data_IF_202995177475
#
_entry.id   IF_202995177475
#
_cell.length_a   1.000
_cell.length_b   1.000
_cell.length_c   1.000
_cell.angle_alpha   90.00
_cell.angle_beta   90.00
_cell.angle_gamma   90.00
#
_symmetry.space_group_name_H-M   'P 1'
#
loop_
_entity.id
_entity.type
_entity.pdbx_description
1 polymer ?
2 non-polymer ?
3 non-polymer ?
4 non-polymer ?
5 non-polymer ?
6 water ?
#
# COMPACT_ATOMS: atom_id res chain seq x y z
N UNK A 12 -33.19 2.80 -6.03
CA UNK A 12 -32.05 1.87 -5.73
C UNK A 12 -32.46 0.90 -4.61
N UNK A 13 -32.39 -0.40 -4.91
CA UNK A 13 -32.92 -1.44 -4.01
C UNK A 13 -32.11 -1.46 -2.70
N UNK A 14 -30.81 -1.16 -2.76
CA UNK A 14 -29.97 -1.07 -1.56
C UNK A 14 -30.53 -0.07 -0.56
N UNK A 15 -31.08 1.04 -1.05
CA UNK A 15 -31.58 2.15 -0.17
C UNK A 15 -32.87 1.70 0.53
N UNK A 16 -33.53 0.63 0.07
CA UNK A 16 -34.75 0.07 0.73
C UNK A 16 -34.36 -1.04 1.72
N UNK A 17 -33.07 -1.38 1.77
CA UNK A 17 -32.55 -2.48 2.61
C UNK A 17 -33.15 -3.80 2.11
N UNK A 18 -33.50 -3.89 0.82
CA UNK A 18 -34.05 -5.12 0.20
C UNK A 18 -32.97 -5.82 -0.61
N UNK A 19 -31.87 -5.13 -0.85
CA UNK A 19 -30.72 -5.69 -1.58
C UNK A 19 -29.45 -5.45 -0.77
N UNK A 20 -28.84 -6.53 -0.31
CA UNK A 20 -27.71 -6.39 0.64
C UNK A 20 -26.39 -6.43 -0.12
N UNK A 21 -25.59 -5.40 0.08
CA UNK A 21 -24.20 -5.33 -0.45
C UNK A 21 -23.26 -5.16 0.74
N UNK A 22 -22.30 -6.07 0.85
CA UNK A 22 -21.27 -6.09 1.92
C UNK A 22 -20.39 -4.83 1.82
N UNK A 23 -20.05 -4.23 2.97
CA UNK A 23 -18.96 -3.22 3.00
C UNK A 23 -17.65 -3.95 2.73
N UNK A 24 -16.59 -3.27 2.22
CA UNK A 24 -15.39 -4.00 1.81
C UNK A 24 -14.46 -4.42 2.98
N UNK A 25 -14.80 -4.07 4.22
CA UNK A 25 -13.93 -4.37 5.39
C UNK A 25 -14.77 -4.87 6.56
N UNK A 26 -14.19 -5.76 7.35
CA UNK A 26 -14.67 -6.06 8.73
C UNK A 26 -13.67 -5.44 9.69
N UNK A 27 -14.15 -4.64 10.64
CA UNK A 27 -13.30 -4.01 11.65
C UNK A 27 -13.60 -4.71 12.97
N UNK A 28 -12.59 -5.25 13.63
CA UNK A 28 -12.77 -5.92 14.92
C UNK A 28 -11.87 -5.25 15.95
N UNK A 29 -12.48 -4.62 16.94
CA UNK A 29 -11.73 -4.04 18.07
C UNK A 29 -11.05 -5.19 18.82
N UNK A 30 -9.82 -4.98 19.23
CA UNK A 30 -9.07 -6.01 19.99
C UNK A 30 -9.38 -5.83 21.48
N UNK A 31 -8.77 -6.65 22.33
CA UNK A 31 -9.10 -6.61 23.77
C UNK A 31 -8.70 -5.27 24.35
N UNK A 32 -7.65 -4.66 23.83
CA UNK A 32 -7.41 -3.20 23.99
C UNK A 32 -8.10 -2.53 22.81
N UNK A 33 -9.30 -1.91 23.02
CA UNK A 33 -10.23 -1.70 21.92
C UNK A 33 -9.82 -0.61 20.92
N UNK A 34 -8.82 0.20 21.27
CA UNK A 34 -8.28 1.21 20.31
C UNK A 34 -7.44 0.51 19.24
N UNK A 35 -6.96 -0.70 19.51
CA UNK A 35 -6.23 -1.51 18.50
C UNK A 35 -7.27 -2.23 17.66
N UNK A 36 -7.19 -2.13 16.34
CA UNK A 36 -8.29 -2.65 15.50
C UNK A 36 -7.72 -3.60 14.46
N UNK A 37 -8.29 -4.79 14.37
CA UNK A 37 -7.95 -5.74 13.31
C UNK A 37 -8.89 -5.48 12.12
N UNK A 38 -8.33 -5.31 10.93
CA UNK A 38 -9.12 -5.04 9.70
C UNK A 38 -8.97 -6.22 8.75
N UNK A 39 -10.11 -6.76 8.31
CA UNK A 39 -10.16 -7.91 7.40
C UNK A 39 -10.76 -7.43 6.09
N UNK A 40 -9.93 -7.14 5.07
CA UNK A 40 -10.44 -6.66 3.80
C UNK A 40 -10.97 -7.84 2.97
N UNK A 41 -11.91 -7.53 2.08
CA UNK A 41 -12.50 -8.53 1.18
C UNK A 41 -11.51 -8.86 0.06
N UNK A 42 -11.34 -10.14 -0.22
CA UNK A 42 -10.54 -10.61 -1.36
C UNK A 42 -11.50 -10.87 -2.51
N UNK A 43 -11.42 -10.08 -3.57
CA UNK A 43 -12.27 -10.30 -4.75
C UNK A 43 -11.50 -11.20 -5.69
N UNK A 44 -11.97 -12.41 -5.88
CA UNK A 44 -11.22 -13.42 -6.63
C UNK A 44 -11.72 -13.43 -8.06
N UNK A 45 -10.80 -13.37 -9.00
CA UNK A 45 -11.20 -13.40 -10.43
C UNK A 45 -10.35 -14.46 -11.11
N UNK A 46 -10.51 -14.58 -12.42
CA UNK A 46 -9.90 -15.71 -13.15
C UNK A 46 -8.39 -15.47 -13.34
N UNK A 47 -7.87 -14.30 -12.97
CA UNK A 47 -6.41 -14.08 -13.13
C UNK A 47 -5.72 -13.75 -11.81
N UNK A 48 -6.45 -13.74 -10.69
CA UNK A 48 -5.86 -13.49 -9.37
C UNK A 48 -6.87 -12.91 -8.42
N UNK A 49 -6.51 -11.84 -7.75
CA UNK A 49 -7.42 -11.21 -6.78
C UNK A 49 -7.19 -9.71 -6.80
N UNK A 50 -8.16 -9.02 -6.23
CA UNK A 50 -8.15 -7.56 -6.01
C UNK A 50 -8.62 -7.32 -4.59
N UNK A 51 -7.87 -6.53 -3.84
CA UNK A 51 -8.25 -6.13 -2.46
C UNK A 51 -8.22 -4.60 -2.37
N UNK A 52 -9.30 -3.99 -1.89
CA UNK A 52 -9.26 -2.59 -1.42
C UNK A 52 -8.69 -2.63 -0.02
N UNK A 53 -7.48 -2.11 0.17
CA UNK A 53 -6.77 -2.29 1.47
C UNK A 53 -6.99 -1.11 2.38
N UNK A 54 -7.42 0.04 1.85
CA UNK A 54 -7.66 1.26 2.63
C UNK A 54 -8.69 2.12 1.91
N UNK A 55 -9.67 2.60 2.65
CA UNK A 55 -10.58 3.67 2.16
C UNK A 55 -10.82 4.63 3.33
N UNK A 56 -10.44 5.88 3.14
CA UNK A 56 -10.46 6.86 4.25
C UNK A 56 -11.87 6.93 4.84
N UNK A 57 -12.91 7.00 4.02
CA UNK A 57 -14.30 7.16 4.53
C UNK A 57 -14.65 6.01 5.50
N UNK A 58 -14.44 4.76 5.10
CA UNK A 58 -14.74 3.57 5.95
C UNK A 58 -13.87 3.57 7.21
N UNK A 59 -12.58 3.89 7.07
CA UNK A 59 -11.64 3.83 8.22
C UNK A 59 -12.03 4.88 9.26
N UNK A 60 -12.41 6.08 8.82
CA UNK A 60 -12.77 7.17 9.76
C UNK A 60 -14.07 6.85 10.49
N UNK A 61 -14.97 6.09 9.85
CA UNK A 61 -16.24 5.62 10.45
C UNK A 61 -15.95 4.62 11.58
N UNK A 62 -14.72 4.10 11.66
CA UNK A 62 -14.37 3.10 12.70
C UNK A 62 -13.29 3.67 13.62
N UNK A 63 -13.13 4.99 13.60
CA UNK A 63 -12.28 5.72 14.55
C UNK A 63 -10.83 5.74 14.14
N UNK A 64 -10.50 5.33 12.92
CA UNK A 64 -9.10 5.40 12.44
C UNK A 64 -8.90 6.74 11.74
N UNK A 65 -8.34 7.67 12.50
CA UNK A 65 -8.29 9.10 12.16
C UNK A 65 -6.85 9.45 11.88
N UNK A 66 -6.65 10.59 11.25
CA UNK A 66 -5.32 11.09 10.90
C UNK A 66 -5.08 10.94 9.42
N UNK A 67 -4.03 11.60 8.97
CA UNK A 67 -3.58 11.52 7.56
C UNK A 67 -2.37 10.60 7.55
N UNK A 68 -2.30 9.72 6.57
CA UNK A 68 -1.18 8.76 6.45
C UNK A 68 -0.10 9.36 5.57
N UNK A 69 0.91 9.97 6.18
CA UNK A 69 1.90 10.80 5.46
C UNK A 69 3.11 10.00 5.00
N UNK A 70 3.24 8.75 5.44
CA UNK A 70 4.46 8.01 5.11
C UNK A 70 4.14 6.53 4.98
N UNK A 71 4.67 5.92 3.93
CA UNK A 71 4.56 4.46 3.73
C UNK A 71 5.94 3.85 3.75
N UNK A 72 6.07 2.70 4.40
CA UNK A 72 7.32 1.93 4.48
C UNK A 72 7.07 0.49 4.07
N UNK A 73 8.14 -0.14 3.59
CA UNK A 73 8.13 -1.53 3.09
C UNK A 73 9.37 -2.19 3.68
N UNK A 74 9.21 -3.26 4.45
CA UNK A 74 10.39 -4.01 4.90
C UNK A 74 10.33 -5.43 4.37
N UNK A 75 11.47 -5.94 3.97
CA UNK A 75 11.63 -7.37 3.64
C UNK A 75 12.53 -8.01 4.69
N UNK A 76 12.05 -9.09 5.28
CA UNK A 76 12.79 -9.94 6.23
C UNK A 76 13.04 -11.29 5.58
N UNK A 77 14.30 -11.65 5.31
CA UNK A 77 14.61 -12.84 4.48
C UNK A 77 14.38 -14.11 5.28
N UNK A 78 14.73 -14.12 6.55
CA UNK A 78 14.76 -15.35 7.38
C UNK A 78 13.65 -15.34 8.43
N UNK A 79 13.06 -16.49 8.66
CA UNK A 79 12.26 -16.79 9.88
C UNK A 79 13.11 -16.41 11.10
N UNK A 80 12.48 -15.82 12.12
CA UNK A 80 13.16 -15.50 13.39
C UNK A 80 13.68 -14.08 13.44
N UNK A 81 13.59 -13.32 12.35
CA UNK A 81 13.81 -11.86 12.42
C UNK A 81 12.76 -11.28 13.39
N UNK A 82 13.20 -10.47 14.34
CA UNK A 82 12.29 -9.73 15.23
C UNK A 82 12.65 -8.26 15.17
N UNK A 83 11.67 -7.41 14.87
CA UNK A 83 11.84 -5.93 14.81
C UNK A 83 10.91 -5.30 15.85
N UNK A 84 11.44 -4.44 16.70
CA UNK A 84 10.66 -3.75 17.74
C UNK A 84 11.44 -3.74 19.06
N UNK A 85 10.83 -3.20 20.14
CA UNK A 85 9.57 -2.50 20.13
C UNK A 85 9.81 -1.04 19.79
N UNK A 86 9.07 -0.52 18.82
CA UNK A 86 9.33 0.80 18.23
C UNK A 86 8.18 1.77 18.46
N UNK A 87 8.55 3.01 18.74
CA UNK A 87 7.61 4.14 18.81
C UNK A 87 8.40 5.44 18.61
N UNK A 88 7.69 6.51 18.28
CA UNK A 88 8.26 7.88 18.16
C UNK A 88 7.66 8.75 19.26
N UNK A 89 8.51 9.52 19.95
CA UNK A 89 8.05 10.47 20.98
C UNK A 89 7.12 11.52 20.37
N UNK A 90 6.14 11.95 21.15
CA UNK A 90 5.31 13.15 20.84
C UNK A 90 6.27 14.32 20.61
N UNK A 91 6.01 15.25 19.66
CA UNK A 91 4.79 15.26 18.85
C UNK A 91 4.85 14.48 17.53
N UNK A 92 5.72 13.48 17.44
CA UNK A 92 5.96 12.72 16.19
C UNK A 92 5.39 11.29 16.27
N UNK A 93 4.46 10.99 17.19
CA UNK A 93 3.93 9.61 17.32
C UNK A 93 3.29 9.18 16.01
N UNK A 94 3.57 7.95 15.60
CA UNK A 94 2.99 7.39 14.36
C UNK A 94 1.89 6.39 14.73
N UNK A 95 0.66 6.66 14.31
CA UNK A 95 -0.33 5.60 14.11
C UNK A 95 0.11 4.75 12.93
N UNK A 96 -0.10 3.44 12.98
CA UNK A 96 0.39 2.55 11.88
C UNK A 96 -0.71 1.60 11.46
N UNK A 97 -0.90 1.47 10.14
CA UNK A 97 -1.67 0.35 9.56
C UNK A 97 -0.65 -0.64 9.02
N UNK A 98 -0.63 -1.85 9.55
CA UNK A 98 0.39 -2.88 9.23
C UNK A 98 -0.28 -4.01 8.47
N UNK A 99 0.34 -4.48 7.38
CA UNK A 99 -0.17 -5.67 6.67
C UNK A 99 1.00 -6.43 6.07
N UNK A 100 0.76 -7.67 5.70
CA UNK A 100 1.84 -8.54 5.17
C UNK A 100 1.43 -8.94 3.76
N UNK A 101 2.21 -8.57 2.76
CA UNK A 101 1.86 -8.88 1.34
C UNK A 101 2.46 -10.23 0.93
N UNK A 102 3.55 -10.65 1.57
CA UNK A 102 4.11 -12.02 1.38
C UNK A 102 4.67 -12.49 2.71
N UNK A 103 4.38 -13.72 3.09
CA UNK A 103 4.91 -14.32 4.31
C UNK A 103 3.98 -14.14 5.48
N UNK A 104 4.54 -14.02 6.68
CA UNK A 104 3.73 -14.14 7.92
C UNK A 104 4.51 -13.56 9.10
N UNK A 105 3.81 -12.78 9.91
CA UNK A 105 4.40 -12.31 11.19
C UNK A 105 3.42 -12.56 12.33
N UNK A 106 4.01 -12.67 13.51
CA UNK A 106 3.33 -12.46 14.80
C UNK A 106 3.50 -10.99 15.11
N UNK A 107 2.40 -10.25 15.09
CA UNK A 107 2.42 -8.79 15.23
C UNK A 107 1.91 -8.41 16.62
N UNK A 108 2.58 -7.46 17.27
CA UNK A 108 2.26 -7.04 18.67
C UNK A 108 2.10 -5.54 18.74
N UNK A 109 1.08 -5.10 19.47
CA UNK A 109 0.85 -3.70 19.82
C UNK A 109 0.92 -3.57 21.33
N UNK A 110 1.73 -2.64 21.82
CA UNK A 110 1.90 -2.44 23.27
C UNK A 110 1.42 -1.03 23.62
N UNK A 111 0.52 -0.93 24.60
CA UNK A 111 -0.01 0.38 25.02
C UNK A 111 1.08 1.08 25.85
N UNK A 112 1.64 2.19 25.36
CA UNK A 112 2.66 2.95 26.13
C UNK A 112 2.17 4.38 26.36
N UNK A 113 0.88 4.54 26.66
CA UNK A 113 0.31 5.86 26.99
C UNK A 113 0.34 6.04 28.51
N UNK A 114 1.14 6.97 29.02
CA UNK A 114 1.15 7.26 30.47
C UNK A 114 -0.28 7.51 30.96
N UNK A 115 -0.60 6.87 32.11
CA UNK A 115 -1.90 7.01 32.81
C UNK A 115 -2.94 6.12 32.14
N UNK A 116 -2.59 5.36 31.10
CA UNK A 116 -3.55 4.41 30.50
C UNK A 116 -3.84 3.31 31.52
N UNK A 117 -5.11 2.89 31.69
CA UNK A 117 -5.41 1.72 32.51
C UNK A 117 -4.83 0.43 31.95
N UNK A 118 -4.46 0.43 30.66
CA UNK A 118 -3.77 -0.72 30.01
C UNK A 118 -2.31 -0.37 29.65
N UNK A 119 -1.69 0.61 30.31
CA UNK A 119 -0.24 0.85 30.16
C UNK A 119 0.56 -0.43 30.35
N UNK A 120 1.46 -0.72 29.40
CA UNK A 120 2.37 -1.87 29.46
C UNK A 120 1.71 -3.17 29.05
N UNK A 121 0.43 -3.13 28.71
CA UNK A 121 -0.30 -4.32 28.21
C UNK A 121 -0.20 -4.38 26.68
N UNK A 122 -0.43 -5.57 26.14
CA UNK A 122 -0.22 -5.83 24.71
C UNK A 122 -1.27 -6.76 24.17
N UNK A 123 -1.52 -6.64 22.87
CA UNK A 123 -2.32 -7.68 22.15
C UNK A 123 -1.51 -8.11 20.92
N UNK A 124 -1.79 -9.29 20.40
CA UNK A 124 -1.05 -9.84 19.26
C UNK A 124 -2.01 -10.48 18.27
N UNK A 125 -1.56 -10.63 17.02
CA UNK A 125 -2.34 -11.33 15.99
C UNK A 125 -1.37 -11.78 14.91
N UNK A 126 -1.77 -12.77 14.14
CA UNK A 126 -0.95 -13.23 13.00
C UNK A 126 -1.37 -12.46 11.75
N UNK A 127 -0.44 -11.71 11.17
CA UNK A 127 -0.71 -11.04 9.89
C UNK A 127 -0.01 -11.83 8.80
N UNK A 128 -0.72 -12.22 7.75
CA UNK A 128 -0.06 -13.02 6.70
C UNK A 128 -0.58 -12.68 5.31
N UNK A 129 0.13 -13.19 4.31
CA UNK A 129 -0.32 -13.08 2.91
C UNK A 129 -1.44 -14.07 2.65
N UNK A 130 -1.68 -14.98 3.58
CA UNK A 130 -2.79 -15.94 3.46
C UNK A 130 -4.10 -15.31 3.98
N UNK A 131 -4.02 -14.60 5.10
CA UNK A 131 -5.25 -14.01 5.69
C UNK A 131 -5.50 -12.60 5.14
N UNK A 132 -4.45 -11.88 4.71
CA UNK A 132 -4.55 -10.48 4.20
C UNK A 132 -5.09 -9.55 5.29
N UNK A 133 -4.95 -9.89 6.57
CA UNK A 133 -5.41 -9.02 7.67
C UNK A 133 -4.48 -7.81 7.82
N UNK A 134 -5.01 -6.75 8.40
CA UNK A 134 -4.24 -5.52 8.69
C UNK A 134 -4.50 -5.12 10.15
N UNK A 135 -3.48 -4.60 10.81
CA UNK A 135 -3.66 -4.15 12.21
C UNK A 135 -3.48 -2.63 12.27
N UNK A 136 -4.42 -1.96 12.93
CA UNK A 136 -4.33 -0.53 13.30
C UNK A 136 -3.69 -0.43 14.68
N UNK A 137 -2.54 0.21 14.75
CA UNK A 137 -1.80 0.43 16.02
C UNK A 137 -1.79 1.93 16.22
N UNK A 138 -2.64 2.48 17.12
CA UNK A 138 -2.79 3.91 17.24
C UNK A 138 -1.54 4.58 17.79
N UNK A 139 -1.44 5.91 17.66
CA UNK A 139 -0.35 6.65 18.30
C UNK A 139 -0.39 6.40 19.83
N UNK A 140 0.78 6.37 20.45
CA UNK A 140 0.92 6.06 21.88
C UNK A 140 1.23 4.60 22.12
N UNK A 141 1.21 3.78 21.07
CA UNK A 141 1.51 2.34 21.16
C UNK A 141 2.87 2.04 20.52
N UNK A 142 3.58 1.05 21.04
CA UNK A 142 4.78 0.50 20.37
C UNK A 142 4.36 -0.69 19.51
N UNK A 143 5.12 -0.91 18.44
CA UNK A 143 4.93 -2.03 17.50
C UNK A 143 6.13 -2.98 17.61
N UNK A 144 5.85 -4.27 17.58
CA UNK A 144 6.88 -5.29 17.34
C UNK A 144 6.36 -6.37 16.44
N UNK A 145 7.25 -7.06 15.75
CA UNK A 145 6.85 -8.18 14.90
C UNK A 145 7.94 -9.25 14.92
N UNK A 146 7.51 -10.48 14.82
CA UNK A 146 8.39 -11.65 14.69
C UNK A 146 8.05 -12.34 13.38
N UNK A 147 9.06 -12.54 12.56
CA UNK A 147 8.87 -13.16 11.21
C UNK A 147 8.76 -14.67 11.34
N UNK A 148 7.67 -15.24 10.83
CA UNK A 148 7.39 -16.68 10.99
C UNK A 148 7.62 -17.42 9.67
N UNK A 149 7.85 -16.72 8.57
CA UNK A 149 8.10 -17.37 7.27
C UNK A 149 9.20 -16.63 6.53
N UNK A 150 9.96 -17.36 5.72
CA UNK A 150 11.02 -16.72 4.91
C UNK A 150 10.41 -15.72 3.94
N UNK A 151 11.20 -14.72 3.58
CA UNK A 151 10.88 -13.73 2.54
C UNK A 151 9.58 -13.01 2.91
N UNK A 152 9.49 -12.51 4.13
CA UNK A 152 8.29 -11.80 4.60
C UNK A 152 8.39 -10.31 4.24
N UNK A 153 7.37 -9.82 3.55
CA UNK A 153 7.24 -8.40 3.15
C UNK A 153 6.13 -7.74 3.96
N UNK A 154 6.51 -6.79 4.79
CA UNK A 154 5.60 -6.01 5.66
C UNK A 154 5.43 -4.61 5.06
N UNK A 155 4.20 -4.13 4.98
CA UNK A 155 3.92 -2.77 4.51
C UNK A 155 3.28 -2.00 5.66
N UNK A 156 3.74 -0.76 5.87
CA UNK A 156 3.23 0.14 6.92
C UNK A 156 2.73 1.43 6.30
N UNK A 157 1.55 1.89 6.69
CA UNK A 157 1.10 3.28 6.48
C UNK A 157 1.19 3.97 7.83
N UNK A 158 1.88 5.11 7.89
CA UNK A 158 2.18 5.83 9.15
C UNK A 158 1.52 7.19 9.13
N UNK A 159 0.97 7.64 10.26
CA UNK A 159 0.34 8.98 10.33
C UNK A 159 1.48 10.01 10.16
N UNK A 160 2.40 10.13 11.11
CA UNK A 160 3.52 11.09 11.05
C UNK A 160 4.68 10.56 10.19
N UNK A 161 5.41 11.50 9.58
CA UNK A 161 6.68 11.21 8.88
C UNK A 161 7.73 10.83 9.93
N UNK A 162 8.67 10.04 9.49
CA UNK A 162 9.87 9.60 10.26
C UNK A 162 10.65 10.83 10.74
N UNK A 163 10.98 10.81 12.02
CA UNK A 163 11.81 11.85 12.69
C UNK A 163 12.84 11.09 13.50
N UNK A 164 14.08 10.94 12.97
CA UNK A 164 15.06 10.04 13.57
C UNK A 164 15.30 10.31 15.06
N UNK A 165 15.30 11.58 15.46
CA UNK A 165 15.67 11.95 16.85
C UNK A 165 14.52 11.57 17.80
N UNK A 166 13.32 11.30 17.29
CA UNK A 166 12.13 10.97 18.12
C UNK A 166 12.00 9.46 18.36
N UNK A 167 12.74 8.65 17.61
CA UNK A 167 12.60 7.17 17.61
C UNK A 167 13.11 6.61 18.94
N UNK A 168 12.33 5.72 19.56
CA UNK A 168 12.77 5.04 20.79
C UNK A 168 12.55 3.55 20.64
N UNK A 169 13.28 2.79 21.44
CA UNK A 169 13.42 1.32 21.32
C UNK A 169 13.27 0.72 22.70
N UNK A 170 12.30 -0.16 22.88
CA UNK A 170 12.16 -0.97 24.12
C UNK A 170 12.46 -2.42 23.79
N UNK A 171 13.20 -3.08 24.68
CA UNK A 171 13.66 -4.47 24.50
C UNK A 171 12.46 -5.39 24.29
N UNK A 172 12.51 -6.18 23.23
CA UNK A 172 11.44 -7.12 22.79
C UNK A 172 11.05 -8.03 23.96
N UNK A 173 12.03 -8.44 24.77
CA UNK A 173 11.80 -9.45 25.83
C UNK A 173 11.78 -8.77 27.20
N UNK A 174 11.45 -7.48 27.24
CA UNK A 174 11.22 -6.77 28.51
C UNK A 174 10.36 -7.64 29.43
N UNK A 175 10.84 -7.94 30.66
CA UNK A 175 10.08 -8.84 31.55
C UNK A 175 8.82 -8.25 32.20
N UNK A 176 8.69 -6.92 32.24
CA UNK A 176 7.44 -6.29 32.72
C UNK A 176 6.36 -6.39 31.64
N UNK A 177 6.69 -6.09 30.39
CA UNK A 177 5.68 -6.20 29.30
C UNK A 177 5.37 -7.69 29.12
N UNK A 178 6.43 -8.52 29.09
CA UNK A 178 6.31 -9.99 29.12
C UNK A 178 5.46 -10.46 27.93
N UNK A 179 5.86 -10.06 26.74
CA UNK A 179 5.21 -10.57 25.51
C UNK A 179 5.55 -12.05 25.41
N UNK A 180 4.56 -12.88 25.10
CA UNK A 180 4.81 -14.32 24.89
C UNK A 180 5.08 -14.56 23.40
N UNK A 181 6.31 -14.31 22.99
CA UNK A 181 6.76 -14.49 21.58
C UNK A 181 6.78 -15.97 21.26
N UNK A 182 6.18 -16.43 20.13
CA UNK A 182 6.20 -17.86 19.80
C UNK A 182 7.58 -18.50 19.54
N UNK A 183 8.63 -17.70 19.39
CA UNK A 183 10.03 -18.16 19.21
C UNK A 183 10.93 -17.26 20.07
N UNK A 184 11.87 -17.85 20.82
CA UNK A 184 12.74 -17.08 21.76
C UNK A 184 14.22 -17.40 21.53
N UNK A 185 14.53 -18.36 20.65
CA UNK A 185 15.92 -18.80 20.37
C UNK A 185 16.29 -18.42 18.93
N UNK A 186 17.58 -18.21 18.69
CA UNK A 186 18.16 -17.88 17.36
C UNK A 186 17.34 -16.80 16.69
N UNK A 187 17.06 -15.73 17.43
CA UNK A 187 16.40 -14.54 16.88
C UNK A 187 17.43 -13.72 16.14
N UNK A 188 16.99 -13.03 15.11
CA UNK A 188 17.85 -12.09 14.36
C UNK A 188 17.36 -10.67 14.65
N UNK A 189 18.13 -9.96 15.46
CA UNK A 189 17.81 -8.59 15.92
C UNK A 189 18.79 -7.64 15.24
N UNK A 190 18.36 -6.43 14.90
CA UNK A 190 19.27 -5.32 14.52
C UNK A 190 20.09 -4.91 15.75
N UNK A 191 21.14 -4.11 15.57
CA UNK A 191 21.96 -3.63 16.72
C UNK A 191 21.11 -2.67 17.58
N UNK A 192 20.32 -1.80 16.93
CA UNK A 192 19.44 -0.86 17.65
C UNK A 192 18.46 -1.65 18.51
N UNK A 193 17.91 -2.74 17.99
CA UNK A 193 16.85 -3.50 18.69
C UNK A 193 17.45 -4.35 19.81
N UNK A 194 18.59 -5.01 19.54
CA UNK A 194 19.38 -5.74 20.55
C UNK A 194 19.70 -4.80 21.70
N UNK A 195 19.82 -3.49 21.43
CA UNK A 195 20.23 -2.50 22.44
C UNK A 195 19.02 -1.71 22.97
N UNK A 196 17.79 -2.17 22.73
CA UNK A 196 16.60 -1.48 23.26
C UNK A 196 16.66 -1.40 24.79
N UNK A 197 16.04 -0.39 25.38
CA UNK A 197 16.06 -0.23 26.86
C UNK A 197 14.92 -1.01 27.49
N UNK A 198 15.08 -1.36 28.77
CA UNK A 198 13.98 -1.97 29.55
C UNK A 198 12.95 -0.88 29.88
N UNK A 199 11.71 -1.33 29.94
CA UNK A 199 10.53 -0.44 30.11
C UNK A 199 10.75 0.48 31.32
N UNK A 200 11.31 -0.04 32.41
CA UNK A 200 11.48 0.76 33.65
C UNK A 200 12.38 1.98 33.40
N UNK A 201 13.21 1.96 32.35
CA UNK A 201 14.16 3.07 32.07
C UNK A 201 13.81 3.73 30.74
N UNK A 202 12.67 3.40 30.14
CA UNK A 202 12.32 3.90 28.79
C UNK A 202 11.90 5.37 28.87
N UNK A 203 12.22 6.11 27.82
CA UNK A 203 11.72 7.49 27.66
C UNK A 203 10.39 7.45 26.90
N UNK A 204 9.33 7.88 27.58
CA UNK A 204 7.94 7.84 27.07
C UNK A 204 7.29 9.17 27.41
N UNK A 205 6.71 9.84 26.43
CA UNK A 205 5.98 11.09 26.73
C UNK A 205 4.52 11.00 26.28
N UNK A 206 4.10 9.91 25.63
CA UNK A 206 2.68 9.78 25.23
C UNK A 206 1.79 9.78 26.47
N UNK A 207 0.64 10.43 26.36
CA UNK A 207 -0.35 10.59 27.45
C UNK A 207 -1.67 9.93 27.05
N UNK A 208 -2.30 9.24 27.97
CA UNK A 208 -3.63 8.64 27.75
C UNK A 208 -4.69 9.73 27.72
N UNK A 209 -5.67 9.64 26.82
CA UNK A 209 -6.80 10.61 26.76
C UNK A 209 -8.18 9.96 26.71
N UNK A 210 -8.38 8.77 27.30
CA UNK A 210 -9.75 8.29 27.62
C UNK A 210 -10.36 7.50 26.48
N UNK B 20 23.49 1.68 -6.31
CA UNK B 20 23.67 2.76 -5.30
C UNK B 20 22.90 4.01 -5.73
N UNK B 21 22.09 4.52 -4.81
CA UNK B 21 21.38 5.82 -4.92
C UNK B 21 21.77 6.64 -3.70
N UNK B 22 22.23 7.87 -3.87
CA UNK B 22 22.65 8.69 -2.70
C UNK B 22 21.44 9.33 -2.01
N UNK B 23 20.39 9.69 -2.75
CA UNK B 23 19.27 10.54 -2.24
C UNK B 23 18.05 9.67 -1.92
N UNK B 24 17.13 10.12 -1.01
CA UNK B 24 16.01 9.27 -0.55
C UNK B 24 14.90 8.96 -1.58
N UNK B 25 14.55 9.94 -2.38
CA UNK B 25 13.81 9.71 -3.64
C UNK B 25 14.50 10.44 -4.78
N UNK B 26 14.44 9.83 -5.96
CA UNK B 26 14.73 10.52 -7.23
C UNK B 26 13.40 10.64 -7.98
N UNK B 27 13.04 11.85 -8.38
CA UNK B 27 11.83 12.11 -9.18
C UNK B 27 12.29 12.44 -10.61
N UNK B 28 11.79 11.71 -11.58
CA UNK B 28 12.15 11.90 -13.01
C UNK B 28 10.88 12.14 -13.81
N UNK B 29 10.72 13.32 -14.40
CA UNK B 29 9.58 13.58 -15.30
C UNK B 29 9.72 12.70 -16.54
N UNK B 30 8.60 12.18 -17.02
CA UNK B 30 8.51 11.39 -18.26
C UNK B 30 8.42 12.35 -19.45
N UNK B 31 8.37 11.82 -20.67
CA UNK B 31 8.33 12.72 -21.85
C UNK B 31 7.01 13.47 -21.87
N UNK B 32 5.94 12.91 -21.29
CA UNK B 32 4.75 13.69 -20.88
C UNK B 32 5.04 14.10 -19.45
N UNK B 33 5.41 15.39 -19.21
CA UNK B 33 6.15 15.76 -17.99
C UNK B 33 5.33 15.69 -16.69
N UNK B 34 4.01 15.62 -16.79
CA UNK B 34 3.13 15.47 -15.61
C UNK B 34 3.23 14.05 -15.05
N UNK B 35 3.64 13.09 -15.88
CA UNK B 35 3.84 11.69 -15.42
C UNK B 35 5.24 11.61 -14.81
N UNK B 36 5.35 11.05 -13.60
CA UNK B 36 6.65 11.13 -12.88
C UNK B 36 7.06 9.73 -12.45
N UNK B 37 8.28 9.36 -12.77
CA UNK B 37 8.86 8.11 -12.28
C UNK B 37 9.59 8.40 -10.96
N UNK B 38 9.28 7.61 -9.94
CA UNK B 38 9.89 7.79 -8.59
C UNK B 38 10.76 6.56 -8.28
N UNK B 39 12.00 6.82 -7.88
CA UNK B 39 12.96 5.77 -7.49
C UNK B 39 13.31 5.95 -6.02
N UNK B 40 12.76 5.12 -5.11
CA UNK B 40 13.09 5.24 -3.69
C UNK B 40 14.43 4.54 -3.40
N UNK B 41 15.11 5.02 -2.38
CA UNK B 41 16.38 4.41 -1.90
C UNK B 41 16.06 3.12 -1.14
N UNK B 42 16.78 2.06 -1.45
CA UNK B 42 16.64 0.76 -0.77
C UNK B 42 17.75 0.64 0.26
N UNK B 43 17.41 0.51 1.53
CA UNK B 43 18.41 0.28 2.60
C UNK B 43 18.54 -1.21 2.85
N UNK B 44 19.66 -1.83 2.55
CA UNK B 44 19.79 -3.29 2.71
C UNK B 44 20.68 -3.60 3.91
N UNK B 45 20.31 -4.58 4.70
CA UNK B 45 21.21 -5.10 5.77
C UNK B 45 21.16 -6.63 5.75
N UNK B 46 21.69 -7.29 6.77
CA UNK B 46 21.77 -8.77 6.79
C UNK B 46 20.39 -9.38 7.04
N UNK B 47 19.42 -8.59 7.48
CA UNK B 47 18.04 -9.10 7.77
C UNK B 47 17.17 -9.07 6.50
N UNK B 48 17.48 -8.16 5.57
CA UNK B 48 16.68 -7.88 4.37
C UNK B 48 16.82 -6.45 3.90
N UNK B 49 15.71 -5.77 3.65
CA UNK B 49 15.80 -4.35 3.23
C UNK B 49 14.66 -3.55 3.84
N UNK B 50 14.81 -2.24 3.77
CA UNK B 50 13.79 -1.26 4.19
C UNK B 50 13.70 -0.19 3.11
N UNK B 51 12.47 0.15 2.71
CA UNK B 51 12.23 1.27 1.75
C UNK B 51 11.19 2.23 2.34
N UNK B 52 11.47 3.52 2.34
CA UNK B 52 10.41 4.53 2.56
C UNK B 52 9.82 4.77 1.17
N UNK B 53 8.60 4.29 0.90
CA UNK B 53 8.07 4.28 -0.48
C UNK B 53 7.29 5.56 -0.79
N UNK B 54 6.86 6.28 0.23
CA UNK B 54 6.07 7.52 0.09
C UNK B 54 6.32 8.41 1.29
N UNK B 55 6.54 9.68 1.03
CA UNK B 55 6.54 10.71 2.09
C UNK B 55 5.85 11.94 1.54
N UNK B 56 4.77 12.37 2.19
CA UNK B 56 3.93 13.43 1.61
C UNK B 56 4.79 14.68 1.38
N UNK B 57 5.64 15.04 2.34
CA UNK B 57 6.47 16.27 2.25
C UNK B 57 7.29 16.25 0.95
N UNK B 58 8.07 15.20 0.70
CA UNK B 58 8.93 15.07 -0.49
C UNK B 58 8.08 15.07 -1.76
N UNK B 59 6.97 14.31 -1.76
CA UNK B 59 6.15 14.14 -2.98
C UNK B 59 5.54 15.48 -3.37
N UNK B 60 5.05 16.25 -2.39
CA UNK B 60 4.38 17.54 -2.68
C UNK B 60 5.40 18.55 -3.20
N UNK B 61 6.65 18.45 -2.74
CA UNK B 61 7.74 19.34 -3.19
C UNK B 61 8.07 19.06 -4.67
N UNK B 62 7.61 17.93 -5.21
CA UNK B 62 7.93 17.53 -6.61
C UNK B 62 6.65 17.49 -7.42
N UNK B 63 5.62 18.16 -6.93
CA UNK B 63 4.39 18.41 -7.69
C UNK B 63 3.37 17.29 -7.57
N UNK B 64 3.60 16.30 -6.71
CA UNK B 64 2.59 15.22 -6.53
C UNK B 64 1.67 15.63 -5.39
N UNK B 65 0.51 16.13 -5.78
CA UNK B 65 -0.44 16.81 -4.90
C UNK B 65 -1.67 15.94 -4.79
N UNK B 66 -2.47 16.23 -3.78
CA UNK B 66 -3.71 15.48 -3.55
C UNK B 66 -3.56 14.60 -2.33
N UNK B 67 -4.69 14.16 -1.83
CA UNK B 67 -4.75 13.20 -0.71
C UNK B 67 -5.03 11.82 -1.28
N UNK B 68 -4.31 10.83 -0.81
CA UNK B 68 -4.48 9.44 -1.27
C UNK B 68 -5.51 8.73 -0.39
N UNK B 69 -6.76 8.70 -0.82
CA UNK B 69 -7.90 8.29 0.02
C UNK B 69 -8.19 6.78 -0.14
N UNK B 70 -7.57 6.12 -1.10
CA UNK B 70 -7.89 4.71 -1.34
C UNK B 70 -6.65 3.98 -1.82
N UNK B 71 -6.41 2.83 -1.22
CA UNK B 71 -5.31 1.94 -1.61
C UNK B 71 -5.89 0.62 -2.07
N UNK B 72 -5.30 0.06 -3.12
CA UNK B 72 -5.73 -1.23 -3.71
C UNK B 72 -4.50 -2.09 -3.95
N UNK B 73 -4.71 -3.39 -3.94
CA UNK B 73 -3.67 -4.41 -4.10
C UNK B 73 -4.23 -5.40 -5.11
N UNK B 74 -3.59 -5.56 -6.24
CA UNK B 74 -4.07 -6.55 -7.23
C UNK B 74 -2.97 -7.56 -7.48
N UNK B 75 -3.36 -8.82 -7.41
CA UNK B 75 -2.43 -9.92 -7.76
C UNK B 75 -2.83 -10.49 -9.11
N UNK B 76 -1.88 -10.49 -10.03
CA UNK B 76 -2.01 -11.15 -11.35
C UNK B 76 -1.17 -12.43 -11.28
N UNK B 77 -1.83 -13.57 -11.09
CA UNK B 77 -1.11 -14.85 -10.92
C UNK B 77 -0.45 -15.25 -12.24
N UNK B 78 -1.11 -14.89 -13.35
CA UNK B 78 -0.74 -15.30 -14.72
C UNK B 78 0.05 -14.20 -15.44
N UNK B 79 1.17 -14.58 -16.01
CA UNK B 79 1.93 -13.79 -17.00
C UNK B 79 1.01 -13.54 -18.19
N UNK B 80 1.06 -12.35 -18.79
CA UNK B 80 0.30 -12.01 -20.01
C UNK B 80 -1.07 -11.40 -19.73
N UNK B 81 -1.46 -11.28 -18.46
CA UNK B 81 -2.63 -10.46 -18.07
C UNK B 81 -2.39 -9.03 -18.57
N UNK B 82 -3.37 -8.48 -19.29
CA UNK B 82 -3.34 -7.08 -19.71
C UNK B 82 -4.62 -6.45 -19.20
N UNK B 83 -4.50 -5.42 -18.36
CA UNK B 83 -5.65 -4.66 -17.84
C UNK B 83 -5.58 -3.20 -18.25
N UNK B 84 -6.70 -2.65 -18.70
CA UNK B 84 -6.76 -1.25 -19.14
C UNK B 84 -7.55 -1.14 -20.44
N UNK B 85 -7.67 0.05 -20.99
CA UNK B 85 -7.18 1.30 -20.43
C UNK B 85 -8.28 1.91 -19.58
N UNK B 86 -7.95 2.21 -18.34
CA UNK B 86 -8.97 2.58 -17.33
C UNK B 86 -8.79 4.01 -16.84
N UNK B 87 -9.90 4.69 -16.66
CA UNK B 87 -9.91 6.06 -16.08
C UNK B 87 -11.28 6.29 -15.48
N UNK B 88 -11.41 7.31 -14.64
CA UNK B 88 -12.70 7.70 -14.00
C UNK B 88 -13.04 9.12 -14.45
N UNK B 89 -14.28 9.35 -14.85
CA UNK B 89 -14.73 10.69 -15.28
C UNK B 89 -14.66 11.67 -14.12
N UNK B 90 -14.36 12.94 -14.43
CA UNK B 90 -14.51 14.05 -13.45
C UNK B 90 -15.96 14.01 -12.97
N UNK B 91 -16.25 14.36 -11.69
CA UNK B 91 -15.24 14.80 -10.71
C UNK B 91 -14.58 13.70 -9.88
N UNK B 92 -14.54 12.48 -10.39
CA UNK B 92 -14.06 11.29 -9.66
C UNK B 92 -12.70 10.81 -10.16
N UNK B 93 -11.95 11.60 -10.92
CA UNK B 93 -10.67 11.11 -11.51
C UNK B 93 -9.72 10.73 -10.37
N UNK B 94 -9.08 9.58 -10.50
CA UNK B 94 -8.08 9.10 -9.52
C UNK B 94 -6.70 9.37 -10.09
N UNK B 95 -5.90 10.22 -9.44
CA UNK B 95 -4.44 10.17 -9.58
C UNK B 95 -3.95 8.89 -8.94
N UNK B 96 -2.93 8.25 -9.48
CA UNK B 96 -2.48 6.95 -8.95
C UNK B 96 -0.97 6.95 -8.79
N UNK B 97 -0.50 6.45 -7.66
CA UNK B 97 0.89 5.99 -7.52
C UNK B 97 0.88 4.46 -7.65
N UNK B 98 1.62 3.95 -8.62
CA UNK B 98 1.66 2.53 -8.97
C UNK B 98 3.03 1.96 -8.64
N UNK B 99 3.08 0.83 -7.94
CA UNK B 99 4.37 0.14 -7.75
C UNK B 99 4.13 -1.36 -7.79
N UNK B 100 5.20 -2.08 -8.06
CA UNK B 100 5.13 -3.55 -8.10
C UNK B 100 5.97 -4.05 -6.93
N UNK B 101 5.32 -4.73 -5.99
CA UNK B 101 6.03 -5.21 -4.77
C UNK B 101 6.63 -6.59 -5.04
N UNK B 102 6.02 -7.37 -5.94
CA UNK B 102 6.57 -8.65 -6.41
C UNK B 102 6.25 -8.82 -7.90
N UNK B 103 7.22 -9.25 -8.68
CA UNK B 103 7.02 -9.51 -10.12
C UNK B 103 7.38 -8.31 -10.96
N UNK B 104 6.67 -8.14 -12.08
CA UNK B 104 7.10 -7.14 -13.08
C UNK B 104 5.93 -6.81 -14.03
N UNK B 105 5.74 -5.53 -14.31
CA UNK B 105 4.75 -5.12 -15.34
C UNK B 105 5.39 -4.12 -16.29
N UNK B 106 4.81 -4.06 -17.47
CA UNK B 106 4.93 -2.92 -18.40
C UNK B 106 3.75 -2.01 -18.08
N UNK B 107 4.04 -0.82 -17.56
CA UNK B 107 3.01 0.10 -17.05
C UNK B 107 2.87 1.27 -18.04
N UNK B 108 1.64 1.68 -18.34
CA UNK B 108 1.36 2.71 -19.37
C UNK B 108 0.47 3.78 -18.78
N UNK B 109 0.79 5.03 -19.07
CA UNK B 109 -0.05 6.21 -18.77
C UNK B 109 -0.41 6.85 -20.10
N UNK B 110 -1.69 7.15 -20.30
CA UNK B 110 -2.20 7.78 -21.54
C UNK B 110 -2.81 9.12 -21.18
N UNK B 111 -2.40 10.18 -21.86
CA UNK B 111 -2.94 11.52 -21.55
C UNK B 111 -4.33 11.62 -22.18
N UNK B 112 -5.38 11.73 -21.36
CA UNK B 112 -6.75 11.91 -21.89
C UNK B 112 -7.35 13.21 -21.39
N UNK B 113 -6.53 14.27 -21.34
CA UNK B 113 -7.01 15.63 -20.99
C UNK B 113 -7.38 16.37 -22.28
N UNK B 114 -8.64 16.67 -22.47
CA UNK B 114 -9.06 17.46 -23.66
C UNK B 114 -8.24 18.75 -23.74
N UNK B 115 -7.78 19.07 -24.96
CA UNK B 115 -7.02 20.29 -25.28
C UNK B 115 -5.55 20.11 -24.92
N UNK B 116 -5.17 18.95 -24.36
CA UNK B 116 -3.74 18.72 -24.07
C UNK B 116 -2.96 18.66 -25.37
N UNK B 117 -1.75 19.26 -25.44
CA UNK B 117 -0.86 19.08 -26.60
C UNK B 117 -0.41 17.62 -26.79
N UNK B 118 -0.54 16.81 -25.73
CA UNK B 118 -0.18 15.37 -25.77
C UNK B 118 -1.44 14.51 -25.58
N UNK B 119 -2.64 15.04 -25.83
CA UNK B 119 -3.86 14.20 -25.84
C UNK B 119 -3.67 12.94 -26.71
N UNK B 120 -4.02 11.79 -26.15
CA UNK B 120 -3.99 10.49 -26.85
C UNK B 120 -2.60 9.90 -26.91
N UNK B 121 -1.60 10.58 -26.35
CA UNK B 121 -0.21 10.08 -26.35
C UNK B 121 0.06 9.32 -25.04
N UNK B 122 1.12 8.53 -25.05
CA UNK B 122 1.37 7.60 -23.91
C UNK B 122 2.85 7.56 -23.55
N UNK B 123 3.12 7.22 -22.30
CA UNK B 123 4.49 6.89 -21.86
C UNK B 123 4.42 5.55 -21.13
N UNK B 124 5.54 4.83 -21.08
CA UNK B 124 5.58 3.51 -20.40
C UNK B 124 6.82 3.39 -19.56
N UNK B 125 6.78 2.49 -18.60
CA UNK B 125 7.98 2.13 -17.84
C UNK B 125 7.81 0.71 -17.35
N UNK B 126 8.92 0.06 -17.06
CA UNK B 126 8.87 -1.30 -16.48
C UNK B 126 8.95 -1.15 -14.97
N UNK B 127 7.89 -1.54 -14.27
CA UNK B 127 7.88 -1.49 -12.80
C UNK B 127 8.15 -2.90 -12.29
N UNK B 128 9.10 -3.06 -11.39
CA UNK B 128 9.35 -4.43 -10.89
C UNK B 128 9.74 -4.42 -9.40
N UNK B 129 9.76 -5.62 -8.84
CA UNK B 129 10.26 -5.84 -7.46
C UNK B 129 11.78 -5.74 -7.45
N UNK B 130 12.42 -5.76 -8.61
CA UNK B 130 13.90 -5.58 -8.69
C UNK B 130 14.25 -4.09 -8.68
N UNK B 131 13.52 -3.27 -9.42
CA UNK B 131 13.86 -1.82 -9.46
C UNK B 131 13.14 -1.06 -8.33
N UNK B 132 12.01 -1.54 -7.84
CA UNK B 132 11.19 -0.85 -6.79
C UNK B 132 10.75 0.54 -7.24
N UNK B 133 10.65 0.76 -8.55
CA UNK B 133 10.19 2.05 -9.09
C UNK B 133 8.70 2.22 -8.86
N UNK B 134 8.27 3.48 -8.85
CA UNK B 134 6.86 3.85 -8.69
C UNK B 134 6.53 4.84 -9.81
N UNK B 135 5.32 4.76 -10.36
CA UNK B 135 4.90 5.73 -11.38
C UNK B 135 3.74 6.56 -10.82
N UNK B 136 3.83 7.88 -10.98
CA UNK B 136 2.72 8.82 -10.70
C UNK B 136 1.95 9.05 -11.99
N UNK B 137 0.68 8.65 -12.00
CA UNK B 137 -0.21 8.85 -13.16
C UNK B 137 -1.25 9.85 -12.69
N UNK B 138 -1.17 11.13 -13.11
CA UNK B 138 -2.05 12.16 -12.56
C UNK B 138 -3.49 11.99 -13.03
N UNK B 139 -4.44 12.66 -12.36
CA UNK B 139 -5.81 12.70 -12.85
C UNK B 139 -5.85 13.22 -14.30
N UNK B 140 -6.77 12.70 -15.10
CA UNK B 140 -6.85 13.08 -16.52
C UNK B 140 -6.17 12.06 -17.40
N UNK B 141 -5.46 11.09 -16.82
CA UNK B 141 -4.74 10.05 -17.57
C UNK B 141 -5.43 8.69 -17.40
N UNK B 142 -5.35 7.84 -18.41
CA UNK B 142 -5.78 6.42 -18.30
C UNK B 142 -4.55 5.60 -17.94
N UNK B 143 -4.78 4.47 -17.29
CA UNK B 143 -3.74 3.51 -16.88
C UNK B 143 -3.99 2.18 -17.57
N UNK B 144 -2.90 1.56 -18.01
CA UNK B 144 -2.94 0.18 -18.49
C UNK B 144 -1.70 -0.54 -18.03
N UNK B 145 -1.76 -1.85 -17.94
CA UNK B 145 -0.56 -2.63 -17.54
C UNK B 145 -0.58 -4.00 -18.21
N UNK B 146 0.61 -4.51 -18.49
CA UNK B 146 0.81 -5.87 -19.01
C UNK B 146 1.72 -6.62 -18.05
N UNK B 147 1.26 -7.76 -17.56
CA UNK B 147 2.02 -8.53 -16.55
C UNK B 147 3.09 -9.35 -17.25
N UNK B 148 4.35 -9.19 -16.83
CA UNK B 148 5.49 -9.83 -17.51
C UNK B 148 6.03 -11.02 -16.71
N UNK B 149 5.57 -11.21 -15.48
CA UNK B 149 6.05 -12.33 -14.64
C UNK B 149 4.86 -12.89 -13.87
N UNK B 150 4.89 -14.18 -13.60
CA UNK B 150 3.86 -14.82 -12.77
C UNK B 150 3.88 -14.24 -11.36
N UNK B 151 2.73 -14.28 -10.70
CA UNK B 151 2.57 -13.87 -9.28
C UNK B 151 3.01 -12.41 -9.13
N UNK B 152 2.51 -11.54 -9.98
CA UNK B 152 2.86 -10.11 -9.90
C UNK B 152 1.83 -9.40 -9.00
N UNK B 153 2.35 -8.71 -7.99
CA UNK B 153 1.54 -7.95 -7.02
C UNK B 153 1.72 -6.46 -7.30
N UNK B 154 0.64 -5.79 -7.67
CA UNK B 154 0.58 -4.33 -7.95
C UNK B 154 -0.06 -3.64 -6.75
N UNK B 155 0.53 -2.55 -6.29
CA UNK B 155 -0.08 -1.74 -5.23
C UNK B 155 -0.37 -0.36 -5.82
N UNK B 156 -1.57 0.15 -5.55
CA UNK B 156 -2.03 1.47 -6.02
C UNK B 156 -2.43 2.32 -4.84
N UNK B 157 -1.95 3.56 -4.81
CA UNK B 157 -2.52 4.64 -3.97
C UNK B 157 -3.30 5.55 -4.91
N UNK B 158 -4.57 5.81 -4.61
CA UNK B 158 -5.50 6.60 -5.48
C UNK B 158 -5.92 7.86 -4.75
N UNK B 159 -6.05 8.98 -5.48
CA UNK B 159 -6.40 10.31 -4.90
C UNK B 159 -7.90 10.53 -4.81
N UNK B 160 -8.69 9.62 -5.34
CA UNK B 160 -10.15 9.64 -5.13
C UNK B 160 -10.58 8.24 -4.71
N UNK B 161 -11.60 8.14 -3.85
CA UNK B 161 -12.24 6.84 -3.58
C UNK B 161 -12.98 6.40 -4.85
N UNK B 162 -13.08 5.10 -5.02
CA UNK B 162 -13.62 4.50 -6.25
C UNK B 162 -15.12 4.80 -6.39
N UNK B 163 -15.50 5.26 -7.57
CA UNK B 163 -16.91 5.52 -7.94
C UNK B 163 -17.20 4.70 -9.19
N UNK B 164 -17.79 3.51 -9.02
CA UNK B 164 -17.89 2.53 -10.10
C UNK B 164 -18.59 3.12 -11.34
N UNK B 165 -19.58 4.00 -11.14
CA UNK B 165 -20.38 4.52 -12.28
C UNK B 165 -19.55 5.53 -13.10
N UNK B 166 -18.44 6.02 -12.56
CA UNK B 166 -17.54 6.97 -13.27
C UNK B 166 -16.46 6.26 -14.10
N UNK B 167 -16.32 4.94 -13.96
CA UNK B 167 -15.24 4.17 -14.63
C UNK B 167 -15.54 4.07 -16.13
N UNK B 168 -14.51 4.29 -16.93
CA UNK B 168 -14.63 4.17 -18.41
C UNK B 168 -13.47 3.32 -18.89
N UNK B 169 -13.62 2.76 -20.08
CA UNK B 169 -12.78 1.69 -20.65
C UNK B 169 -12.48 2.02 -22.11
N UNK B 170 -11.20 2.14 -22.45
CA UNK B 170 -10.76 2.30 -23.86
C UNK B 170 -9.96 1.05 -24.23
N UNK B 171 -10.19 0.53 -25.43
CA UNK B 171 -9.53 -0.67 -25.98
C UNK B 171 -8.02 -0.54 -25.84
N UNK B 172 -7.37 -1.54 -25.24
CA UNK B 172 -5.90 -1.64 -25.04
C UNK B 172 -5.17 -1.41 -26.38
N UNK B 173 -5.78 -1.89 -27.46
CA UNK B 173 -5.18 -1.89 -28.82
C UNK B 173 -5.75 -0.76 -29.67
N UNK B 174 -6.33 0.27 -29.06
CA UNK B 174 -6.79 1.46 -29.81
C UNK B 174 -5.71 1.89 -30.80
N UNK B 175 -6.03 2.00 -32.11
CA UNK B 175 -5.03 2.34 -33.11
C UNK B 175 -4.57 3.80 -33.16
N UNK B 176 -5.34 4.74 -32.59
CA UNK B 176 -4.91 6.15 -32.49
C UNK B 176 -3.88 6.24 -31.38
N UNK B 177 -4.13 5.62 -30.23
CA UNK B 177 -3.15 5.66 -29.11
C UNK B 177 -1.93 4.84 -29.53
N UNK B 178 -2.17 3.65 -30.06
CA UNK B 178 -1.15 2.77 -30.67
C UNK B 178 -0.02 2.48 -29.67
N UNK B 179 -0.38 1.96 -28.51
CA UNK B 179 0.63 1.49 -27.53
C UNK B 179 1.36 0.29 -28.14
N UNK B 180 2.68 0.32 -28.03
CA UNK B 180 3.50 -0.83 -28.46
C UNK B 180 3.71 -1.76 -27.26
N UNK B 181 2.75 -2.64 -27.07
CA UNK B 181 2.76 -3.62 -25.94
C UNK B 181 3.82 -4.67 -26.23
N UNK B 182 4.75 -4.98 -25.28
CA UNK B 182 5.77 -6.00 -25.51
C UNK B 182 5.22 -7.41 -25.26
N UNK B 183 4.15 -7.77 -25.95
CA UNK B 183 3.42 -9.06 -25.83
C UNK B 183 4.33 -10.23 -26.23
N UNK B 184 4.54 -11.17 -25.32
CA UNK B 184 5.38 -12.39 -25.58
C UNK B 184 4.60 -13.66 -25.23
N UNK B 185 3.47 -13.53 -24.53
CA UNK B 185 2.68 -14.66 -24.01
C UNK B 185 1.27 -14.57 -24.60
N UNK B 186 0.48 -15.64 -24.50
CA UNK B 186 -0.97 -15.59 -24.81
C UNK B 186 -1.58 -14.45 -23.98
N UNK B 187 -2.26 -13.52 -24.64
CA UNK B 187 -2.74 -12.30 -23.96
C UNK B 187 -4.03 -12.61 -23.22
N UNK B 188 -4.15 -12.17 -21.97
CA UNK B 188 -5.32 -12.52 -21.16
C UNK B 188 -6.09 -11.24 -20.81
N UNK B 189 -7.19 -11.02 -21.50
CA UNK B 189 -8.03 -9.81 -21.36
C UNK B 189 -9.33 -10.20 -20.69
N UNK B 190 -9.81 -9.37 -19.77
CA UNK B 190 -11.17 -9.49 -19.20
C UNK B 190 -12.22 -9.19 -20.28
N UNK B 191 -13.47 -9.54 -20.00
CA UNK B 191 -14.59 -9.26 -20.94
C UNK B 191 -14.83 -7.75 -20.98
N UNK B 192 -14.74 -7.06 -19.85
CA UNK B 192 -14.89 -5.58 -19.80
C UNK B 192 -13.84 -4.93 -20.71
N UNK B 193 -12.61 -5.45 -20.70
CA UNK B 193 -11.49 -4.82 -21.43
C UNK B 193 -11.59 -5.14 -22.91
N UNK B 194 -11.92 -6.39 -23.25
CA UNK B 194 -12.22 -6.81 -24.63
C UNK B 194 -13.33 -5.92 -25.20
N UNK B 195 -14.22 -5.41 -24.35
CA UNK B 195 -15.38 -4.59 -24.77
C UNK B 195 -15.11 -3.09 -24.59
N UNK B 196 -13.88 -2.66 -24.33
CA UNK B 196 -13.59 -1.21 -24.25
C UNK B 196 -13.89 -0.54 -25.58
N UNK B 197 -14.14 0.77 -25.57
CA UNK B 197 -14.49 1.51 -26.81
C UNK B 197 -13.21 2.07 -27.44
N UNK B 198 -13.26 2.46 -28.72
CA UNK B 198 -12.13 3.17 -29.34
C UNK B 198 -12.13 4.61 -28.87
N UNK B 199 -10.94 5.20 -28.84
CA UNK B 199 -10.72 6.58 -28.37
C UNK B 199 -11.70 7.54 -29.05
N UNK B 200 -11.92 7.40 -30.35
CA UNK B 200 -12.77 8.36 -31.08
C UNK B 200 -14.22 8.29 -30.60
N UNK B 201 -14.61 7.24 -29.88
CA UNK B 201 -16.02 7.09 -29.40
C UNK B 201 -16.06 7.21 -27.88
N UNK B 202 -14.94 7.43 -27.21
CA UNK B 202 -14.85 7.36 -25.74
C UNK B 202 -15.49 8.60 -25.12
N UNK B 203 -16.09 8.41 -23.96
CA UNK B 203 -16.58 9.51 -23.11
C UNK B 203 -15.45 9.97 -22.19
N UNK B 204 -15.04 11.21 -22.36
CA UNK B 204 -13.89 11.85 -21.67
C UNK B 204 -14.33 13.26 -21.32
N UNK B 205 -14.19 13.65 -20.06
CA UNK B 205 -14.55 15.04 -19.66
C UNK B 205 -13.36 15.74 -19.02
N UNK B 206 -12.23 15.06 -18.83
CA UNK B 206 -11.04 15.71 -18.25
C UNK B 206 -10.60 16.85 -19.17
N UNK B 207 -10.14 17.95 -18.59
CA UNK B 207 -9.70 19.15 -19.34
C UNK B 207 -8.25 19.47 -18.98
N UNK B 208 -7.44 19.80 -19.97
CA UNK B 208 -6.05 20.23 -19.80
C UNK B 208 -6.01 21.61 -19.16
N UNK B 209 -5.11 21.86 -18.21
CA UNK B 209 -4.95 23.20 -17.61
C UNK B 209 -3.49 23.66 -17.64
N UNK B 210 -2.56 22.72 -17.52
CA UNK B 210 -1.12 23.01 -17.66
C UNK B 210 -0.85 23.97 -18.79
X LIG C 1 -13.72 -11.97 6.44
X LIG C 1 -13.39 -11.66 5.12
X LIG C 1 -12.25 -12.56 4.71
X LIG C 1 -11.86 -12.43 3.25
X LIG C 1 -13.11 -12.53 2.38
X LIG C 1 -14.16 -11.56 2.90
X LIG C 1 -11.13 -12.30 5.55
X LIG C 1 -10.92 -13.43 2.88
X LIG C 1 -12.81 -12.23 1.01
X LIG C 1 -14.51 -11.85 4.25
X LIG D 1 4.10 -1.98 33.56
X LIG D 1 2.63 -1.74 33.85
X LIG D 1 1.84 -3.05 33.97
X LIG D 1 2.12 -3.97 32.80
X LIG D 1 3.62 -4.12 32.58
X LIG D 1 4.75 -2.58 34.68
X LIG D 1 2.49 -0.97 35.06
X LIG D 1 0.44 -2.77 33.99
X LIG D 1 1.57 -5.26 33.04
X LIG D 1 4.22 -2.82 32.42
X LIG E 1 -2.22 -12.36 -0.36
X LIG F 1 3.42 0.61 2.49
X LIG G 1 -1.14 12.80 10.55
X LIG H 1 -8.79 2.64 -9.98
X LIG H 1 -9.82 1.68 -10.14
X LIG H 1 -9.56 0.73 -11.32
X LIG H 1 -10.62 -0.36 -11.40
X LIG H 1 -10.70 -1.10 -10.07
X LIG H 1 -10.96 -0.11 -8.97
X LIG H 1 -9.49 1.47 -12.53
X LIG H 1 -10.35 -1.26 -12.49
X LIG H 1 -11.76 -2.08 -10.10
X LIG H 1 -9.95 0.90 -8.92
X LIG I 1 -5.23 11.53 -31.04
X LIG I 1 -4.18 12.64 -31.28
X LIG I 1 -2.78 12.14 -31.62
X LIG I 1 -2.36 11.01 -30.67
X LIG I 1 -3.44 9.94 -30.67
X LIG I 1 -5.69 10.96 -32.27
X LIG I 1 -4.67 13.49 -32.33
X LIG I 1 -1.83 13.23 -31.60
X LIG I 1 -1.13 10.42 -31.13
X LIG I 1 -4.69 10.48 -30.23
X LIG J 1 -4.87 -4.37 -11.93
X LIG J 1 -5.01 -3.49 -13.14
X LIG J 1 -5.99 -2.35 -12.95
X LIG J 1 -7.45 -2.89 -13.05
X LIG J 1 -5.74 -1.23 -13.98
X LIG J 1 -6.58 0.01 -13.74
X LIG J 1 -5.84 -5.08 -11.63
X LIG J 1 -3.81 -4.30 -11.25
X LIG J 1 -7.80 -3.41 -14.11
X LIG J 1 -8.16 -2.80 -12.02
X LIG J 1 -7.81 -0.16 -13.70
X LIG J 1 -6.02 1.10 -13.49
X LIG J 1 -5.81 -1.80 -11.67
X LIG K 1 0.34 16.77 -8.99
X LIG L 1 0.15 1.38 -1.10
X LIG M 1 -10.54 3.61 -13.06
#
# INVERSE_FOLDING_TARGET
MHHHHHHSSGVDLGTENLYFQSMPFEFQKMLIPEVILIKPKVFTDDRGFFIETFKQSDFRRHGINGEFLQDNHSLSMKKGVLRGLHYQLDPHAQGKLVRVVLGKVFDVAVDLRRESPTFGKWVSTELSSTNNHMLWIPPGFAHGMLVLEENTHLLYKCTAEYVPESERYIRWDDPDINIKWPIKNNLLLSEKDAAGVFLQRAEINAQYHGS
MHHHHHHSSGVDLGTENLYFQSMPFEFQKMLIPEVILIKPKVFTDDRGFFIETFKQSDFRRHGINGEFLQDNHSLSMKKGVLRGLHYQLDPHAQGKLVRVVLGKVFDVAVDLRRESPTFGKWVSTELSSTNNHMLWIPPGFAHGMLVLEENTHLLYKCTAEYVPESERYIRWDDPDINIKWPIKNNLLLSEKDAAGVFLQRAEINAQYHGS
XYP O1 C1 C2 C3 C4 C5 O2 O3 O4 O5
XYS C1 C2 C3 C4 C5 O1 O2 O3 O4 O5
NA NA
NA NA
NA NA
XYP O1 C1 C2 C3 C4 C5 O2 O3 O4 O5
XYS C1 C2 C3 C4 C5 O1 O2 O3 O4 O5
FLC CAC CA CB CBC CG CGC OA1 OA2 OB1 OB2 OG1 OG2 OHB
NA NA
NA NA
NA NA
#
